data_IF_750264627512
#
_entry.id   IF_750264627512
#
_cell.length_a   1.000
_cell.length_b   1.000
_cell.length_c   1.000
_cell.angle_alpha   90.00
_cell.angle_beta   90.00
_cell.angle_gamma   90.00
#
_symmetry.space_group_name_H-M   'P 1'
#
loop_
_entity.id
_entity.type
_entity.pdbx_description
1 polymer ?
#
# COMPACT_ATOMS: atom_id res chain seq x y z
N UNK A 1 -19.25 4.58 -6.66
CA UNK A 1 -19.23 4.97 -8.06
C UNK A 1 -17.41 5.29 -8.23
N UNK A 2 -16.86 6.74 -7.65
CA UNK A 2 -15.40 6.87 -7.44
C UNK A 2 -14.63 6.08 -7.17
N UNK A 3 -14.73 5.19 -6.06
CA UNK A 3 -13.92 4.33 -5.56
C UNK A 3 -13.52 2.90 -6.72
N UNK A 4 -14.55 2.22 -7.43
CA UNK A 4 -14.35 1.57 -8.45
C UNK A 4 -13.61 2.27 -9.53
N UNK A 5 -13.53 3.40 -9.46
CA UNK A 5 -12.86 4.38 -10.79
C UNK A 5 -11.74 4.64 -10.52
N UNK A 6 -11.04 4.65 -8.92
CA UNK A 6 -9.89 4.67 -9.20
C UNK A 6 -9.17 3.59 -9.03
N UNK A 7 -9.50 2.15 -8.40
CA UNK A 7 -8.98 0.41 -8.77
C UNK A 7 -8.90 0.40 -9.72
N UNK A 8 -9.71 0.98 -10.56
CA UNK A 8 -9.11 0.92 -12.23
C UNK A 8 -7.82 1.46 -12.66
N UNK A 9 -7.80 2.94 -12.03
CA UNK A 9 -6.99 3.87 -12.45
C UNK A 9 -5.65 3.15 -11.75
N UNK A 10 -5.09 2.63 -10.52
CA UNK A 10 -4.47 1.82 -10.19
C UNK A 10 -3.47 0.67 -10.97
N UNK A 11 -4.48 -0.03 -11.50
CA UNK A 11 -4.45 -1.60 -12.28
C UNK A 11 -3.89 -0.71 -14.01
N UNK A 12 -4.69 0.08 -14.25
CA UNK A 12 -4.21 0.49 -15.65
C UNK A 12 -2.62 1.35 -15.74
N UNK A 13 -2.57 1.95 -14.19
CA UNK A 13 -1.37 2.59 -13.89
C UNK A 13 -0.13 1.93 -14.09
N UNK A 14 -0.33 0.68 -13.47
CA UNK A 14 0.59 -0.70 -13.47
C UNK A 14 0.93 -1.27 -14.42
N UNK A 15 -0.43 -1.25 -15.36
CA UNK A 15 -0.11 -1.86 -16.79
C UNK A 15 0.83 -1.31 -17.50
N UNK A 16 0.66 0.31 -17.78
CA UNK A 16 1.12 1.30 -18.87
C UNK A 16 2.46 1.33 -18.12
N UNK A 17 3.04 1.72 -16.90
CA UNK A 17 4.26 1.27 -15.90
C UNK A 17 4.86 0.11 -16.82
N UNK A 18 4.33 -0.78 -16.43
CA UNK A 18 4.93 -2.39 -16.57
C UNK A 18 5.67 -2.46 -18.19
N UNK A 19 5.02 -1.94 -19.25
CA UNK A 19 5.09 -2.11 -20.74
C UNK A 19 6.21 -0.68 -20.83
N UNK A 20 6.25 0.26 -20.32
CA UNK A 20 7.53 0.93 -20.40
C UNK A 20 8.66 0.70 -20.01
N UNK A 21 8.64 -0.03 -18.21
CA UNK A 21 9.83 0.15 -17.69
C UNK A 21 10.20 -1.12 -17.38
N UNK A 22 9.77 -2.43 -18.33
CA UNK A 22 10.22 -3.85 -18.50
C UNK A 22 11.58 -3.85 -19.15
N UNK A 23 11.70 -3.24 -19.93
CA UNK A 23 13.13 -3.18 -20.61
C UNK A 23 14.53 -2.56 -19.94
N UNK A 24 13.86 -1.91 -18.54
CA UNK A 24 14.79 -1.11 -18.32
C UNK A 24 15.27 -1.21 -16.45
N UNK A 25 14.51 -2.46 -16.38
CA UNK A 25 14.51 -2.71 -14.70
C UNK A 25 15.27 -3.82 -14.55
N UNK A 26 16.22 -3.64 -13.73
CA UNK A 26 17.41 -4.51 -13.22
C UNK A 26 17.14 -4.35 -11.57
N UNK A 27 17.57 -5.25 -10.95
CA UNK A 27 17.28 -5.54 -9.33
C UNK A 27 17.44 -4.47 -8.88
N UNK A 28 18.61 -3.73 -9.03
CA UNK A 28 18.64 -2.12 -8.38
C UNK A 28 17.53 -1.63 -8.44
N UNK A 29 17.05 -1.31 -9.50
CA UNK A 29 16.11 -0.24 -10.26
C UNK A 29 14.75 -1.00 -9.20
N UNK A 30 14.34 -2.24 -9.12
CA UNK A 30 13.25 -2.45 -8.67
C UNK A 30 13.41 -2.45 -6.81
N UNK A 31 14.58 -2.56 -6.78
CA UNK A 31 14.64 -2.30 -5.00
C UNK A 31 14.53 -1.01 -5.01
N UNK A 32 15.12 0.07 -5.38
CA UNK A 32 14.89 1.55 -5.37
C UNK A 32 13.29 2.01 -5.70
N UNK A 33 12.86 1.16 -6.26
CA UNK A 33 11.32 1.64 -6.93
C UNK A 33 9.94 1.14 -5.86
N UNK A 34 10.56 -0.17 -5.21
CA UNK A 34 9.55 -0.66 -4.29
C UNK A 34 10.06 0.06 -2.50
N UNK A 35 11.36 0.15 -2.72
CA UNK A 35 11.17 1.18 -1.07
C UNK A 35 10.85 2.11 -1.15
N UNK A 36 10.84 3.03 -2.31
CA UNK A 36 9.95 4.53 -2.07
C UNK A 36 8.52 4.14 -2.51
N UNK A 37 8.19 3.65 -2.90
CA UNK A 37 6.67 2.90 -2.56
C UNK A 37 6.30 2.20 -1.45
N UNK A 38 6.70 1.48 -0.46
CA UNK A 38 6.64 1.60 0.76
C UNK A 38 7.10 2.15 1.66
N UNK A 39 8.01 3.29 1.66
CA UNK A 39 7.92 4.22 2.34
C UNK A 39 6.97 5.33 2.28
N UNK A 40 6.39 5.74 0.87
CA UNK A 40 5.46 6.29 0.60
C UNK A 40 3.81 5.52 1.60
N UNK A 41 3.63 4.67 0.90
CA UNK A 41 2.81 3.30 1.77
C UNK A 41 2.16 3.95 3.27
N UNK A 42 3.70 3.65 4.05
CA UNK A 42 3.41 3.88 5.58
C UNK A 42 3.61 4.98 5.95
N UNK A 43 4.03 6.12 5.18
CA UNK A 43 3.80 7.42 5.43
C UNK A 43 2.24 7.95 5.49
N UNK A 44 1.93 7.36 4.34
CA UNK A 44 0.23 7.66 3.92
C UNK A 44 -0.95 6.74 4.82
N UNK A 45 -0.34 5.48 5.06
CA UNK A 45 -1.38 5.18 6.59
C UNK A 45 -1.03 5.93 7.69
N UNK A 46 0.30 6.17 7.95
CA UNK A 46 -0.04 7.03 9.22
C UNK A 46 -0.65 8.43 9.55
N UNK A 47 -0.39 8.91 8.18
CA UNK A 47 -0.62 10.06 8.64
C UNK A 47 -1.99 10.66 8.16
N UNK A 48 -2.83 9.99 7.39
CA UNK A 48 -4.24 10.14 6.66
C UNK A 48 -4.70 9.34 7.06
N UNK A 49 -4.82 7.56 6.81
CA UNK A 49 -5.75 6.48 6.74
C UNK A 49 -6.07 5.93 8.67
N UNK A 50 -4.56 6.32 9.57
CA UNK A 50 -5.10 6.06 11.38
C UNK A 50 -5.73 7.61 11.33
N UNK A 51 -5.47 8.76 11.41
CA UNK A 51 -6.32 9.42 12.49
C UNK A 51 -7.63 9.62 11.47
N UNK A 52 -7.82 9.16 10.35
CA UNK A 52 -9.25 9.11 9.74
C UNK A 52 -9.69 8.16 10.24
N UNK A 53 -9.34 6.63 10.91
CA UNK A 53 -10.19 5.52 11.45
C UNK A 53 -9.97 6.01 12.96
N UNK A 54 -9.57 7.14 13.42
CA UNK A 54 -9.67 6.83 14.72
C UNK A 54 -10.61 8.41 14.97
N UNK A 55 -11.09 9.12 14.02
CA UNK A 55 -12.30 10.38 14.31
C UNK A 55 -13.82 9.11 13.99
N UNK A 56 -13.14 8.31 13.04
CA UNK A 56 -14.52 7.54 12.61
C UNK A 56 -14.76 6.27 13.66
N UNK A 57 -14.13 5.84 14.43
CA UNK A 57 -13.98 4.73 15.63
C UNK A 57 -13.20 4.77 16.63
N UNK A 58 -13.59 4.16 17.79
CA UNK A 58 -12.82 4.05 18.60
C UNK A 58 -11.39 3.90 19.13
N UNK A 59 -11.05 4.15 19.68
CA UNK A 59 -9.30 4.28 19.82
C UNK A 59 -8.50 2.88 19.64
N UNK A 60 -9.33 2.31 20.41
CA UNK A 60 -9.26 1.13 20.99
C UNK A 60 -8.92 0.09 19.81
N UNK A 61 -10.21 0.00 19.30
CA UNK A 61 -10.27 -0.98 18.03
C UNK A 61 -9.29 -0.58 16.76
N UNK A 62 -8.94 0.63 16.39
CA UNK A 62 -8.53 0.87 15.50
C UNK A 62 -7.11 0.75 15.75
N UNK A 63 -5.93 0.28 17.17
CA UNK A 63 -4.88 -0.01 17.32
C UNK A 63 -5.25 -1.19 17.27
N UNK A 64 -5.67 -2.56 17.26
CA UNK A 64 -6.48 -4.05 17.87
C UNK A 64 -6.44 -4.54 15.91
N UNK A 65 -6.94 -3.45 14.87
CA UNK A 65 -7.36 -3.65 13.40
C UNK A 65 -5.69 -3.46 12.87
N UNK A 66 -4.59 -2.55 13.24
CA UNK A 66 -3.34 -2.43 12.89
C UNK A 66 -2.42 -3.43 13.13
N UNK A 67 -2.81 -3.83 14.19
CA UNK A 67 -2.12 -5.04 14.52
C UNK A 67 -2.43 -6.52 14.27
N UNK A 68 -3.71 -7.07 14.43
CA UNK A 68 -4.15 -7.71 13.10
C UNK A 68 -3.92 -7.67 12.02
N UNK A 69 -3.70 -6.32 10.92
CA UNK A 69 -3.30 -6.63 9.81
C UNK A 69 -1.80 -6.94 9.52
N UNK A 70 -1.13 -5.87 10.47
CA UNK A 70 0.63 -6.32 10.15
C UNK A 70 0.41 -8.25 10.74
N UNK A 71 -0.02 -8.93 11.67
CA UNK A 71 -0.22 -10.36 11.80
C UNK A 71 -0.23 -11.13 10.39
N UNK A 72 -1.42 -10.70 10.16
CA UNK A 72 -2.00 -11.41 8.88
C UNK A 72 -0.86 -11.03 7.88
N UNK A 73 -0.35 -9.89 7.12
CA UNK A 73 0.91 -9.91 6.88
C UNK A 73 1.85 -10.67 6.73
N UNK A 74 2.29 -11.06 8.60
CA UNK A 74 3.77 -11.79 8.83
C UNK A 74 3.45 -13.20 8.00
N UNK A 75 1.81 -13.86 8.40
CA UNK A 75 2.11 -14.90 8.12
C UNK A 75 1.66 -14.98 6.13
N UNK A 76 1.34 -14.42 5.87
CA UNK A 76 1.19 -13.99 3.79
C UNK A 76 2.84 -14.08 3.91
N UNK A 77 3.95 -13.57 4.52
CA UNK A 77 5.28 -13.60 3.74
C UNK A 77 5.66 -14.83 4.39
N UNK A 78 5.61 -15.52 5.52
CA UNK A 78 5.41 -17.26 5.30
C UNK A 78 4.97 -18.28 4.68
N UNK A 79 3.96 -17.84 4.36
CA UNK A 79 3.44 -18.91 3.59
C UNK A 79 3.94 -18.76 1.75
#
# INVERSE_FOLDING_TARGET
FFSSLSALSTLLGGYIAYYFIDKILDDFLFGIIFSLIGGMMVFISLDEILPTAEKYGDHHLVIYGIIGGMFVMCISILI
#
